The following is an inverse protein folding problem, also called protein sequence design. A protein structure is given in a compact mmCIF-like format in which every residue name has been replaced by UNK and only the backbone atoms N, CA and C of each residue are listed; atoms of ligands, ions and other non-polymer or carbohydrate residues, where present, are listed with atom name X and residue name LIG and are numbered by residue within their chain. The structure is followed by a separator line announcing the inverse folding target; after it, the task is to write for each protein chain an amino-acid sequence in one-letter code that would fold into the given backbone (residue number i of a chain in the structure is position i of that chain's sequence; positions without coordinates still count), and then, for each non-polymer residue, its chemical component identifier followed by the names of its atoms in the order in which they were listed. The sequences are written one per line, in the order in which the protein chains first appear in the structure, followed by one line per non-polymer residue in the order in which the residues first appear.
data_IF_522000597596
#
_entry.id   IF_522000597596
#
_cell.length_a   1.000
_cell.length_b   1.000
_cell.length_c   1.000
_cell.angle_alpha   90.00
_cell.angle_beta   90.00
_cell.angle_gamma   90.00
#
_symmetry.space_group_name_H-M   'P 1'
#
loop_
_entity.id
_entity.type
_entity.pdbx_description
1 polymer ?
#
# COMPACT_ATOMS: atom_id res chain seq x y z
N UNK A 1 32.47 25.81 -19.30
CA UNK A 1 31.55 25.45 -19.74
C UNK A 1 31.64 23.61 -19.29
N UNK A 2 30.56 23.53 -18.11
CA UNK A 2 30.53 22.25 -17.49
C UNK A 2 29.05 21.80 -16.81
N UNK A 3 28.19 21.34 -17.70
CA UNK A 3 27.19 20.58 -17.12
C UNK A 3 26.88 19.74 -18.15
N UNK A 4 27.27 18.61 -17.70
CA UNK A 4 27.03 17.03 -17.87
C UNK A 4 27.15 16.21 -17.41
N UNK A 5 27.22 15.56 -16.22
CA UNK A 5 27.15 14.35 -15.21
C UNK A 5 26.01 14.38 -14.36
N UNK A 6 25.31 14.86 -14.37
CA UNK A 6 24.00 14.54 -13.36
C UNK A 6 23.06 14.00 -13.51
N UNK A 7 22.98 13.29 -14.98
CA UNK A 7 21.60 12.85 -15.24
C UNK A 7 21.87 11.51 -15.81
N UNK A 8 22.61 10.66 -15.56
CA UNK A 8 23.10 9.27 -15.67
C UNK A 8 22.76 8.42 -15.20
N UNK A 9 22.35 9.02 -13.45
CA UNK A 9 22.49 7.95 -12.64
C UNK A 9 20.97 7.49 -12.00
N UNK A 10 20.30 8.25 -12.53
CA UNK A 10 18.68 8.07 -12.42
C UNK A 10 17.95 6.98 -13.51
N UNK A 11 18.17 6.69 -14.11
CA UNK A 11 17.19 5.21 -14.86
C UNK A 11 17.88 4.38 -14.96
N UNK A 12 19.44 3.82 -14.53
CA UNK A 12 19.73 2.56 -14.83
C UNK A 12 19.61 1.54 -13.27
N UNK A 13 19.28 2.68 -12.30
CA UNK A 13 19.19 1.48 -11.20
C UNK A 13 17.71 1.43 -10.92
N UNK A 14 16.78 1.76 -11.10
CA UNK A 14 15.78 1.32 -10.92
C UNK A 14 15.21 -0.23 -11.26
N UNK A 15 15.68 -0.23 -13.14
CA UNK A 15 14.90 -1.97 -13.83
C UNK A 15 16.04 -2.62 -12.75
N UNK A 16 17.53 -2.34 -12.84
CA UNK A 16 18.42 -3.07 -12.16
C UNK A 16 18.07 -3.46 -10.77
N UNK A 17 17.23 -2.57 -10.03
CA UNK A 17 16.79 -3.55 -8.83
C UNK A 17 15.07 -4.05 -8.39
N UNK A 18 15.01 -3.75 -10.08
CA UNK A 18 13.77 -4.63 -9.55
C UNK A 18 13.68 -5.83 -9.20
N UNK A 19 14.52 -6.84 -9.07
CA UNK A 19 14.58 -8.04 -8.45
C UNK A 19 15.50 -8.29 -7.47
N UNK A 20 15.74 -7.16 -7.37
CA UNK A 20 16.57 -7.35 -5.81
C UNK A 20 15.25 -6.81 -4.69
N UNK A 21 14.24 -5.82 -5.18
CA UNK A 21 13.08 -5.60 -4.55
C UNK A 21 12.20 -6.25 -4.47
N UNK A 22 11.84 -7.17 -5.48
CA UNK A 22 11.34 -8.60 -5.45
C UNK A 22 11.86 -9.53 -4.34
N UNK A 23 13.02 -9.58 -4.39
CA UNK A 23 13.43 -10.43 -3.35
C UNK A 23 13.85 -10.15 -1.84
N UNK A 24 13.73 -8.93 -1.95
CA UNK A 24 13.53 -8.06 -0.40
C UNK A 24 12.13 -8.15 0.30
N UNK A 25 11.05 -8.16 -0.42
CA UNK A 25 9.83 -7.96 -0.56
C UNK A 25 9.50 -9.47 0.07
N UNK A 26 9.74 -10.27 -0.61
CA UNK A 26 9.71 -11.69 0.13
C UNK A 26 10.40 -12.14 1.37
N UNK A 27 11.28 -11.59 1.64
CA UNK A 27 12.78 -12.25 2.17
C UNK A 27 11.74 -11.13 3.64
N UNK A 28 11.74 -10.10 3.56
CA UNK A 28 11.63 -9.12 4.58
C UNK A 28 10.41 -8.10 4.54
N UNK A 29 9.57 -8.25 3.78
CA UNK A 29 8.20 -8.06 3.36
C UNK A 29 8.20 -6.26 3.13
N UNK A 30 7.31 -5.44 4.03
CA UNK A 30 7.66 -4.17 3.53
C UNK A 30 9.09 -3.21 4.47
N UNK A 31 9.31 -2.50 3.05
CA UNK A 31 10.51 -1.65 3.72
C UNK A 31 10.49 -1.17 4.80
N UNK A 32 11.84 -1.25 5.66
CA UNK A 32 11.69 -0.56 7.16
C UNK A 32 12.80 0.54 7.01
N UNK A 33 13.29 1.77 7.39
CA UNK A 33 14.34 2.69 7.06
C UNK A 33 15.05 2.24 8.59
N UNK A 34 15.11 1.71 9.27
CA UNK A 34 16.36 1.07 9.92
C UNK A 34 17.35 0.37 9.35
N UNK A 35 16.59 -1.08 8.52
CA UNK A 35 17.61 -1.80 8.33
C UNK A 35 16.99 -1.99 6.45
N UNK A 36 16.50 -1.33 6.06
CA UNK A 36 16.67 -1.19 4.40
C UNK A 36 17.52 -1.08 4.16
N UNK A 37 18.49 -0.32 4.24
CA UNK A 37 19.98 -0.14 3.42
C UNK A 37 20.77 -1.56 3.84
N UNK A 38 20.85 -1.93 4.82
CA UNK A 38 21.97 -3.20 5.01
C UNK A 38 21.43 -4.55 4.27
N UNK A 39 19.96 -4.73 4.38
CA UNK A 39 19.31 -5.87 3.68
C UNK A 39 19.29 -5.39 1.76
N UNK A 40 19.35 -4.70 1.25
CA UNK A 40 19.24 -3.86 -0.18
C UNK A 40 20.33 -4.42 -0.28
N UNK A 41 21.47 -4.04 0.35
CA UNK A 41 22.93 -4.42 0.01
C UNK A 41 23.34 -5.28 0.30
N UNK A 42 22.96 -6.61 0.79
CA UNK A 42 23.23 -7.69 1.25
C UNK A 42 22.45 -8.43 -0.12
N UNK A 43 21.18 -8.30 -0.36
CA UNK A 43 20.87 -8.58 -1.82
C UNK A 43 20.95 -8.30 -2.68
N UNK A 44 21.67 -6.93 -2.94
CA UNK A 44 22.23 -6.47 -4.32
C UNK A 44 23.44 -7.42 -4.43
N UNK A 45 24.58 -7.63 -3.50
CA UNK A 45 25.99 -8.02 -3.37
C UNK A 45 25.33 -9.45 -4.13
N UNK A 46 24.50 -10.12 -3.43
CA UNK A 46 24.35 -11.29 -3.99
C UNK A 46 23.69 -11.84 -5.14
N UNK A 47 22.85 -11.06 -5.84
CA UNK A 47 22.68 -10.93 -6.95
C UNK A 47 23.43 -10.70 -8.35
N UNK A 48 24.28 -9.43 -7.82
CA UNK A 48 25.33 -8.83 -9.10
C UNK A 48 27.04 -9.21 -8.51
N UNK A 49 27.35 -9.68 -7.50
CA UNK A 49 28.46 -9.96 -7.17
C UNK A 49 29.29 -8.83 -6.86
N UNK A 50 28.32 -7.23 -6.68
CA UNK A 50 29.18 -6.30 -6.39
C UNK A 50 28.68 -5.15 -5.59
N UNK A 51 29.13 -4.35 -4.41
CA UNK A 51 28.40 -3.97 -3.68
C UNK A 51 27.15 -2.45 -4.44
N UNK A 52 26.48 -2.43 -3.39
CA UNK A 52 25.70 -1.65 -4.20
C UNK A 52 26.18 0.11 -4.54
N UNK A 53 26.31 0.61 -5.38
CA UNK A 53 26.98 2.11 -5.47
C UNK A 53 26.25 3.16 -4.62
N UNK A 54 26.47 3.38 -3.64
CA UNK A 54 25.91 5.04 -3.21
C UNK A 54 27.16 6.02 -3.35
N UNK A 55 26.63 7.20 -4.09
CA UNK A 55 26.87 8.13 -4.34
C UNK A 55 27.62 9.17 -3.26
N UNK A 56 27.96 9.97 -3.99
CA UNK A 56 28.60 11.30 -2.72
C UNK A 56 27.23 12.12 -2.37
N UNK A 57 26.91 11.80 -0.91
CA UNK A 57 25.47 12.29 -0.96
C UNK A 57 24.39 11.34 -0.07
N UNK A 58 25.10 9.81 0.47
CA UNK A 58 24.61 9.08 1.22
C UNK A 58 23.11 8.80 1.37
N UNK A 59 22.86 10.03 2.34
CA UNK A 59 21.72 10.25 2.89
C UNK A 59 20.39 10.33 2.12
N UNK A 60 20.82 11.06 1.26
CA UNK A 60 19.57 11.58 0.10
C UNK A 60 19.41 10.59 -0.68
N UNK A 61 20.27 9.82 -1.36
CA UNK A 61 20.35 8.73 -1.97
C UNK A 61 19.45 7.96 -1.27
N UNK A 62 20.16 7.48 -0.42
CA UNK A 62 19.02 6.38 0.61
C UNK A 62 17.62 6.75 0.85
N UNK A 63 17.19 8.07 1.15
CA UNK A 63 15.61 8.38 1.54
C UNK A 63 14.79 8.17 -0.74
N UNK A 64 15.46 8.26 -1.08
CA UNK A 64 15.38 8.61 -2.63
C UNK A 64 14.99 7.15 -2.99
N UNK A 65 15.96 6.07 -2.42
CA UNK A 65 15.75 4.56 -2.71
C UNK A 65 14.82 4.16 -1.63
N UNK A 66 15.05 4.02 -0.33
CA UNK A 66 13.65 3.88 0.43
C UNK A 66 12.04 4.11 -0.11
N UNK A 67 12.14 5.82 -0.60
CA UNK A 67 10.81 5.85 -1.15
C UNK A 67 10.15 5.16 -2.42
N UNK A 68 11.18 5.01 -3.05
CA UNK A 68 11.11 4.24 -4.29
C UNK A 68 10.92 2.76 -3.92
N UNK A 69 11.41 1.79 -3.28
CA UNK A 69 11.19 0.46 -2.48
C UNK A 69 9.62 0.04 -2.04
N UNK A 70 8.95 1.39 -1.19
CA UNK A 70 7.70 1.84 -0.76
C UNK A 70 6.88 1.73 -1.67
N UNK A 71 7.07 2.22 -2.87
CA UNK A 71 6.11 2.81 -3.78
C UNK A 71 6.13 1.06 -4.71
N UNK A 72 7.52 0.59 -4.74
CA UNK A 72 7.26 -0.89 -5.13
C UNK A 72 6.59 -2.41 -4.46
N UNK A 73 6.95 -1.39 -3.20
CA UNK A 73 6.37 -2.64 -2.89
C UNK A 73 4.80 -2.96 -2.93
N UNK A 74 4.35 -1.50 -2.84
CA UNK A 74 2.59 -1.25 -2.68
C UNK A 74 1.89 -1.85 -3.70
N UNK A 75 2.92 -1.84 -5.31
CA UNK A 75 2.38 -2.33 -6.49
C UNK A 75 2.75 -3.86 -6.52
N UNK A 76 3.75 -4.23 -5.64
CA UNK A 76 4.19 -5.96 -5.78
C UNK A 76 2.94 -6.53 -4.37
N UNK A 77 2.11 -6.07 -3.67
CA UNK A 77 1.65 -6.33 -2.91
C UNK A 77 0.10 -6.52 -3.42
N UNK A 78 -0.54 -5.19 -4.29
CA UNK A 78 -0.97 -5.15 -5.16
C UNK A 78 -2.09 -6.56 -6.12
N UNK A 79 -0.60 -7.36 -6.75
CA UNK A 79 -0.33 -8.56 -7.54
C UNK A 79 -0.31 -9.61 -6.63
N UNK A 80 0.64 -9.81 -5.51
CA UNK A 80 0.72 -10.78 -5.00
C UNK A 80 -0.23 -10.64 -3.75
N UNK A 81 -1.31 -10.48 -3.85
CA UNK A 81 -2.41 -10.11 -2.31
C UNK A 81 -2.93 -11.13 -2.48
N UNK A 82 -2.72 -12.72 -1.56
CA UNK A 82 -3.78 -13.95 -1.81
C UNK A 82 -5.02 -13.98 -2.03
N UNK A 83 -5.39 -12.75 -1.24
CA UNK A 83 -7.24 -12.97 -1.24
C UNK A 83 -7.65 -12.75 -2.39
N UNK A 84 -8.49 -13.74 -3.01
CA UNK A 84 -10.01 -12.89 -4.49
C UNK A 84 -10.57 -11.76 -3.65
N UNK A 85 -11.12 -10.89 -4.77
CA UNK A 85 -12.11 -10.17 -4.41
C UNK A 85 -12.77 -10.95 -4.08
N UNK A 86 -13.61 -10.45 -2.59
CA UNK A 86 -14.97 -10.98 -2.08
C UNK A 86 -16.30 -10.23 -2.97
N UNK A 87 -17.56 -10.20 -2.94
CA UNK A 87 -18.52 -9.62 -3.26
C UNK A 87 -19.63 -10.82 -2.30
N UNK A 88 -20.41 -9.26 -1.53
CA UNK A 88 -21.50 -10.16 -1.17
C UNK A 88 -22.47 -8.35 -1.01
N UNK A 89 -23.78 -8.93 -0.80
CA UNK A 89 -24.95 -7.39 -1.30
C UNK A 89 -24.48 -6.42 0.41
N UNK A 90 -23.93 -5.15 -0.26
CA UNK A 90 -23.50 -4.29 0.46
C UNK A 90 -22.17 -4.27 1.42
N UNK A 91 -21.12 -5.31 0.77
CA UNK A 91 -19.57 -5.40 1.34
C UNK A 91 -19.00 -5.92 0.02
N UNK A 92 -17.63 -5.46 0.31
CA UNK A 92 -16.10 -5.60 -0.60
C UNK A 92 -15.32 -6.17 -0.40
N UNK A 93 -14.79 -6.92 -0.09
CA UNK A 93 -13.20 -7.47 0.73
C UNK A 93 -12.45 -7.56 -0.62
N UNK A 94 -11.14 -7.33 -0.11
CA UNK A 94 -9.83 -7.83 -0.98
C UNK A 94 -9.64 -6.99 -2.63
N UNK A 95 -10.90 -5.43 -2.21
CA UNK A 95 -11.21 -5.19 -3.50
C UNK A 95 -9.46 -4.30 -4.45
N UNK A 96 -9.01 -4.77 -5.40
CA UNK A 96 -8.15 -4.25 -5.79
C UNK A 96 -8.45 -3.03 -6.54
N UNK A 97 -7.51 -1.85 -6.57
CA UNK A 97 -7.74 -0.64 -6.91
C UNK A 97 -6.96 -0.35 -7.98
N UNK A 98 -7.34 0.05 -9.19
CA UNK A 98 -6.97 0.09 -10.37
C UNK A 98 -6.42 1.05 -10.83
N UNK A 99 -7.84 2.48 -10.00
CA UNK A 99 -7.92 4.08 -10.63
C UNK A 99 -8.70 4.86 -9.87
N UNK A 100 -8.03 5.73 -9.43
CA UNK A 100 -9.11 6.63 -8.65
C UNK A 100 -8.99 8.24 -9.60
N UNK A 101 -10.36 8.80 -9.41
CA UNK A 101 -10.50 10.38 -9.95
C UNK A 101 -10.89 10.92 -9.09
N UNK A 102 -10.36 12.04 -8.36
CA UNK A 102 -10.77 12.98 -7.56
C UNK A 102 -11.33 13.76 -7.96
N UNK A 103 -12.61 14.82 -7.54
CA UNK A 103 -12.49 15.91 -7.82
C UNK A 103 -13.32 16.79 -6.60
N UNK A 104 -13.06 17.88 -6.44
CA UNK A 104 -13.04 18.77 -5.73
C UNK A 104 -15.20 19.04 -5.86
N UNK A 105 -15.15 19.72 -5.14
CA UNK A 105 -16.18 19.85 -4.97
C UNK A 105 -16.79 21.34 -6.32
N UNK A 106 -15.43 21.92 -6.42
CA UNK A 106 -15.81 23.09 -7.20
C UNK A 106 -16.25 22.49 -8.35
N UNK A 107 -14.87 21.39 -8.93
CA UNK A 107 -14.91 20.55 -10.28
C UNK A 107 -16.34 19.96 -10.60
N UNK A 108 -16.21 18.87 -9.22
CA UNK A 108 -18.08 18.92 -9.15
C UNK A 108 -19.29 19.28 -9.66
N UNK A 109 -19.65 20.52 -9.14
CA UNK A 109 -20.49 21.34 -8.98
C UNK A 109 -20.15 22.02 -10.76
N UNK A 110 -19.30 22.59 -11.38
CA UNK A 110 -18.88 22.87 -12.29
C UNK A 110 -19.50 22.01 -13.52
N UNK A 111 -18.90 20.63 -13.16
CA UNK A 111 -19.20 19.25 -14.38
C UNK A 111 -20.75 19.17 -14.20
N UNK A 112 -21.39 19.43 -13.15
CA UNK A 112 -22.78 18.49 -12.80
C UNK A 112 -23.69 20.01 -13.80
N UNK A 113 -23.46 21.43 -13.74
CA UNK A 113 -23.92 22.25 -14.39
C UNK A 113 -24.07 22.37 -15.58
N UNK A 114 -22.90 21.85 -16.45
CA UNK A 114 -22.52 21.58 -17.82
C UNK A 114 -23.17 20.67 -18.27
N UNK A 115 -23.45 19.32 -17.52
CA UNK A 115 -24.08 18.16 -18.15
C UNK A 115 -25.58 17.88 -17.68
N UNK A 116 -26.29 19.22 -17.18
CA UNK A 116 -27.57 19.11 -16.96
C UNK A 116 -28.03 17.88 -15.51
N UNK A 117 -26.19 17.09 -15.20
CA UNK A 117 -26.56 16.28 -14.38
C UNK A 117 -26.76 16.28 -12.87
N UNK A 118 -27.14 16.68 -11.77
CA UNK A 118 -26.94 16.41 -10.88
C UNK A 118 -26.53 15.81 -10.06
N UNK A 119 -25.04 15.28 -10.41
CA UNK A 119 -24.01 14.35 -9.40
C UNK A 119 -24.14 14.75 -7.96
N UNK A 120 -23.74 16.02 -7.85
CA UNK A 120 -23.90 17.09 -6.30
C UNK A 120 -24.84 16.25 -5.21
N UNK A 121 -26.26 16.81 -5.96
CA UNK A 121 -27.17 16.93 -5.17
C UNK A 121 -27.84 14.57 -5.16
N UNK A 122 -27.57 14.30 -5.98
CA UNK A 122 -27.69 12.82 -6.12
C UNK A 122 -26.85 11.83 -4.83
N UNK A 123 -25.72 12.20 -4.87
CA UNK A 123 -24.42 11.86 -3.73
C UNK A 123 -24.87 12.19 -2.35
N UNK A 124 -25.31 13.68 -2.40
CA UNK A 124 -25.67 14.03 -1.13
C UNK A 124 -23.97 14.76 -0.70
N UNK A 125 -23.73 15.46 -1.44
CA UNK A 125 -22.21 16.03 -1.12
C UNK A 125 -22.29 17.34 -0.13
N UNK A 126 -23.40 17.59 0.77
CA UNK A 126 -23.21 18.36 1.38
C UNK A 126 -22.32 18.43 2.84
N UNK A 127 -21.51 19.35 3.16
CA UNK A 127 -20.42 18.91 4.06
C UNK A 127 -19.59 17.65 4.00
N UNK A 128 -19.24 17.06 2.35
CA UNK A 128 -18.04 16.63 1.96
C UNK A 128 -16.84 17.62 1.32
N UNK A 129 -15.91 17.16 1.67
CA UNK A 129 -14.69 18.14 1.28
C UNK A 129 -14.23 17.96 -0.50
N UNK A 130 -14.44 16.48 -0.66
CA UNK A 130 -14.42 15.86 -1.59
C UNK A 130 -14.65 14.34 -2.27
N UNK A 131 -14.88 14.28 -3.50
CA UNK A 131 -15.70 13.33 -4.03
C UNK A 131 -14.42 11.95 -4.53
N UNK A 132 -14.07 10.88 -4.36
CA UNK A 132 -13.47 10.16 -5.13
C UNK A 132 -14.50 8.74 -5.51
N UNK A 133 -13.86 9.01 -7.12
CA UNK A 133 -14.78 7.71 -8.16
C UNK A 133 -13.36 6.72 -8.41
N UNK A 134 -13.65 5.79 -7.84
CA UNK A 134 -12.73 4.38 -7.22
C UNK A 134 -12.98 3.25 -8.05
N UNK A 135 -12.11 2.87 -9.32
CA UNK A 135 -12.44 1.79 -10.27
C UNK A 135 -11.84 0.13 -9.34
N UNK A 136 -12.26 -0.50 -9.16
CA UNK A 136 -11.81 -2.03 -9.29
C UNK A 136 -11.47 -2.70 -10.76
N UNK A 137 -10.25 -3.38 -10.11
CA UNK A 137 -9.72 -4.26 -11.66
C UNK A 137 -10.98 -5.34 -11.79
N UNK A 138 -11.87 -5.93 -11.39
CA UNK A 138 -12.83 -6.57 -11.54
C UNK A 138 -14.20 -6.29 -11.36
N UNK A 139 -14.46 -4.89 -11.53
CA UNK A 139 -15.51 -4.09 -11.57
C UNK A 139 -15.89 -3.61 -12.65
N UNK A 140 -17.34 -3.85 -13.15
CA UNK A 140 -17.57 -2.59 -14.96
C UNK A 140 -17.79 -1.56 -14.10
N UNK A 141 -18.49 -1.36 -12.93
CA UNK A 141 -18.77 -0.35 -12.80
C UNK A 141 -17.72 0.51 -11.59
N UNK A 142 -17.44 1.88 -11.13
CA UNK A 142 -16.77 2.54 -10.14
C UNK A 142 -17.75 2.52 -8.43
N UNK A 143 -17.22 2.81 -7.95
CA UNK A 143 -17.51 3.30 -6.53
C UNK A 143 -16.95 4.81 -5.74
N UNK A 144 -17.77 5.19 -5.49
CA UNK A 144 -18.10 6.68 -5.03
C UNK A 144 -18.08 6.77 -3.42
N UNK A 145 -16.89 7.47 -3.15
CA UNK A 145 -16.59 7.56 -1.79
C UNK A 145 -16.55 9.52 -1.69
N UNK A 146 -17.37 9.55 -0.14
CA UNK A 146 -17.43 11.25 -0.38
C UNK A 146 -16.64 10.91 1.02
N UNK A 147 -15.23 12.07 0.77
CA UNK A 147 -14.79 12.55 1.99
C UNK A 147 -15.23 13.98 2.97
N UNK A 148 -15.13 13.27 4.46
CA UNK A 148 -15.49 14.66 4.80
C UNK A 148 -14.80 15.64 5.76
N UNK A 149 -13.18 14.75 5.67
CA UNK A 149 -11.92 15.30 6.54
C UNK A 149 -11.04 15.37 5.30
N UNK A 150 -9.87 15.75 5.68
CA UNK A 150 -8.62 15.41 4.84
C UNK A 150 -7.88 13.84 5.05
N UNK A 151 -9.12 13.61 5.24
CA UNK A 151 -8.15 12.18 4.56
C UNK A 151 -7.50 11.87 3.27
N UNK A 152 -6.34 11.27 3.66
CA UNK A 152 -5.54 10.70 2.23
C UNK A 152 -6.13 9.98 0.89
N UNK A 153 -7.20 9.48 1.47
CA UNK A 153 -8.14 8.89 0.25
C UNK A 153 -8.05 7.35 -0.12
N UNK A 154 -8.24 7.00 -1.12
CA UNK A 154 -7.70 5.84 -1.76
C UNK A 154 -7.14 6.02 -2.43
N UNK A 155 -5.94 5.37 -3.07
CA UNK A 155 -4.76 5.75 -4.70
C UNK A 155 -4.81 4.62 -5.08
N UNK A 156 -4.42 4.57 -6.63
CA UNK A 156 -3.69 3.28 -7.33
C UNK A 156 -3.00 2.74 -6.77
N UNK A 157 -3.17 1.17 -6.68
CA UNK A 157 -2.47 -0.20 -6.32
C UNK A 157 -3.18 -0.64 -5.08
N UNK A 158 -4.12 0.35 -4.33
CA UNK A 158 -4.82 0.11 -3.20
C UNK A 158 -5.39 -1.20 -2.97
N UNK A 159 -5.27 -1.97 -1.92
CA UNK A 159 -6.24 -3.25 -1.56
C UNK A 159 -7.40 -3.15 -0.05
N UNK A 160 -8.49 -2.73 -0.85
CA UNK A 160 -9.86 -2.17 0.22
C UNK A 160 -10.73 -3.09 0.83
N UNK A 161 -10.95 -3.15 1.92
CA UNK A 161 -12.24 -3.65 2.49
C UNK A 161 -13.52 -2.45 2.88
N UNK A 162 -14.92 -2.45 2.45
CA UNK A 162 -15.22 -1.50 2.54
C UNK A 162 -17.06 -2.02 2.57
N UNK A 163 -17.73 -1.50 3.16
CA UNK A 163 -19.23 -1.67 3.07
C UNK A 163 -19.62 -0.41 2.57
N UNK A 164 -21.16 -0.41 1.53
CA UNK A 164 -21.11 0.01 0.42
C UNK A 164 -23.20 0.24 0.37
N UNK A 165 -23.45 1.05 -0.13
CA UNK A 165 -24.55 1.33 -0.53
C UNK A 165 -25.11 1.91 -1.92
N UNK A 166 -26.28 1.26 -2.33
CA UNK A 166 -26.52 2.01 -3.80
C UNK A 166 -27.29 3.10 -3.42
N UNK A 167 -27.40 4.50 -3.67
CA UNK A 167 -27.78 5.56 -3.30
C UNK A 167 -28.38 6.08 -5.34
N UNK A 168 -29.28 6.22 -5.33
CA UNK A 168 -30.35 6.28 -6.74
C UNK A 168 -29.39 5.12 -8.01
N UNK A 169 -28.62 5.19 -8.76
CA UNK A 169 -28.02 4.62 -9.23
C UNK A 169 -26.30 4.22 -9.38
N UNK A 170 -25.62 4.77 -8.25
CA UNK A 170 -24.59 4.83 -7.90
C UNK A 170 -24.02 4.17 -6.43
N UNK A 171 -22.84 3.56 -7.00
CA UNK A 171 -22.69 2.36 -5.43
C UNK A 171 -21.68 3.89 -4.58
N UNK A 172 -22.35 3.54 -3.46
CA UNK A 172 -21.43 4.50 -2.80
C UNK A 172 -20.75 4.05 -1.48
N UNK A 173 -19.62 4.19 -1.26
CA UNK A 173 -18.29 3.63 0.55
C UNK A 173 -19.13 4.26 1.16
N UNK A 174 -19.01 3.65 2.27
CA UNK A 174 -19.37 4.07 3.81
C UNK A 174 -18.39 4.24 4.09
N UNK A 175 -16.83 5.78 3.81
CA UNK A 175 -15.97 5.80 3.99
C UNK A 175 -15.63 5.33 5.73
N UNK A 176 -16.34 5.10 6.80
CA UNK A 176 -16.27 5.07 7.88
C UNK A 176 -15.83 2.98 7.90
N UNK A 177 -16.25 2.48 7.26
CA UNK A 177 -16.28 1.08 6.54
C UNK A 177 -14.64 0.43 6.40
N UNK A 178 -14.21 1.76 5.62
CA UNK A 178 -13.09 2.03 4.36
C UNK A 178 -11.67 1.01 4.82
N UNK A 179 -11.19 -0.37 4.90
CA UNK A 179 -9.87 -0.47 5.57
C UNK A 179 -9.28 -0.35 3.90
N UNK A 180 -7.87 -0.26 4.27
CA UNK A 180 -6.76 -0.37 3.11
C UNK A 180 -5.82 -1.64 3.61
N UNK A 181 -5.54 -2.45 3.25
CA UNK A 181 -4.43 -2.97 3.35
C UNK A 181 -3.29 -3.20 3.28
N UNK A 182 -2.65 -2.34 2.42
CA UNK A 182 -1.09 -1.95 1.93
C UNK A 182 -1.11 -0.44 2.29
N UNK A 183 -1.41 0.05 2.51
CA UNK A 183 -1.22 1.61 3.19
C UNK A 183 -1.07 1.17 5.11
N UNK A 184 0.27 1.30 5.40
CA UNK A 184 0.34 2.12 6.81
C UNK A 184 0.54 2.79 7.17
N UNK A 185 -0.17 3.55 6.80
CA UNK A 185 -0.58 4.59 8.03
C UNK A 185 -0.94 4.94 9.20
N UNK A 186 -1.91 3.96 9.53
CA UNK A 186 -2.06 3.32 11.09
C UNK A 186 -0.99 2.37 11.30
N UNK A 187 -1.51 2.08 13.06
CA UNK A 187 -1.13 1.00 13.65
C UNK A 187 -0.79 -0.02 13.11
N UNK A 188 -1.20 -0.47 11.81
CA UNK A 188 -1.34 -1.84 11.73
C UNK A 188 0.14 -2.20 10.56
N UNK A 189 0.60 -3.00 11.79
CA UNK A 189 2.29 -3.12 11.13
C UNK A 189 1.74 -4.84 10.73
N UNK A 190 1.05 -5.17 9.27
CA UNK A 190 1.27 -6.30 8.72
C UNK A 190 2.30 -7.09 8.84
N UNK A 191 2.34 -8.33 9.05
CA UNK A 191 3.69 -9.11 9.23
C UNK A 191 3.12 -10.42 7.79
N UNK A 192 4.57 -10.28 7.42
CA UNK A 192 4.14 -11.90 6.66
C UNK A 192 5.14 -12.74 7.44
N UNK A 193 4.51 -14.27 7.79
CA UNK A 193 5.38 -15.01 8.43
C UNK A 193 4.97 -16.42 7.87
N UNK A 194 6.08 -17.30 7.61
CA UNK A 194 6.32 -18.11 6.62
C UNK A 194 5.51 -18.35 5.19
N UNK A 195 5.66 -17.35 4.56
CA UNK A 195 5.12 -16.86 3.44
C UNK A 195 3.78 -16.39 3.48
N UNK A 196 3.13 -16.21 4.39
CA UNK A 196 1.64 -16.19 4.49
C UNK A 196 1.01 -14.73 5.70
N UNK A 197 0.23 -13.79 4.83
CA UNK A 197 0.63 -12.35 4.92
C UNK A 197 -0.71 -12.17 6.44
N UNK A 198 -0.26 -11.55 7.21
CA UNK A 198 -1.78 -11.50 8.03
C UNK A 198 -1.72 -9.73 8.26
N UNK A 199 -2.58 -9.06 8.73
CA UNK A 199 -3.28 -8.02 8.73
C UNK A 199 -2.64 -7.33 9.70
N UNK A 200 -1.50 -7.63 11.06
CA UNK A 200 -1.09 -7.38 12.38
C UNK A 200 -0.42 -8.35 12.59
N UNK A 201 0.26 -8.33 13.88
CA UNK A 201 1.34 -9.28 14.09
C UNK A 201 0.43 -9.69 15.40
N UNK A 202 -0.85 -9.13 16.00
CA UNK A 202 -2.00 -9.69 16.56
C UNK A 202 -2.44 -10.31 16.04
N UNK A 203 -3.00 -10.41 14.47
CA UNK A 203 -3.78 -11.11 13.70
C UNK A 203 -2.80 -12.28 13.03
N UNK A 204 -1.42 -12.25 12.77
CA UNK A 204 -0.74 -13.46 13.15
C UNK A 204 -0.61 -14.49 13.97
N UNK A 205 -0.43 -14.06 15.37
CA UNK A 205 -0.67 -14.36 16.35
C UNK A 205 -1.52 -15.26 17.00
N UNK A 206 -2.90 -15.18 16.39
CA UNK A 206 -4.29 -15.53 17.06
C UNK A 206 -4.32 -16.40 15.64
N UNK A 207 -3.94 -16.26 14.52
CA UNK A 207 -3.91 -17.37 13.36
C UNK A 207 -3.16 -18.68 13.70
N UNK A 208 -1.62 -18.22 13.66
CA UNK A 208 -0.31 -19.45 13.94
C UNK A 208 -0.45 -20.00 15.52
N UNK A 209 -1.18 -18.79 16.34
CA UNK A 209 -0.58 -19.93 17.72
C UNK A 209 0.28 -20.10 18.28
N UNK A 210 1.47 -19.55 18.11
CA UNK A 210 3.01 -20.05 18.04
C UNK A 210 3.20 -20.45 20.21
N UNK A 211 3.70 -21.52 20.09
CA UNK A 211 4.19 -21.41 21.73
C UNK A 211 4.94 -20.59 22.96
N UNK A 212 5.58 -19.11 22.24
CA UNK A 212 6.09 -17.97 22.12
C UNK A 212 5.05 -16.94 23.06
N UNK A 213 4.81 -16.79 23.95
CA UNK A 213 4.00 -15.17 24.33
C UNK A 213 4.06 -14.11 22.80
N UNK A 214 2.91 -13.02 22.73
CA UNK A 214 2.51 -12.16 21.87
C UNK A 214 3.78 -11.00 22.46
N UNK A 215 4.01 -10.83 23.67
CA UNK A 215 4.93 -9.72 24.07
C UNK A 215 6.23 -10.57 23.47
N UNK A 216 6.63 -11.53 23.65
CA UNK A 216 7.96 -12.25 23.34
C UNK A 216 8.30 -11.85 21.74
N UNK A 217 7.42 -12.22 21.07
CA UNK A 217 7.54 -11.86 19.79
C UNK A 217 7.65 -10.26 19.44
N UNK A 218 7.17 -9.37 19.65
CA UNK A 218 6.50 -8.37 19.89
C UNK A 218 8.19 -7.20 20.39
N UNK A 219 8.70 -8.26 20.99
CA UNK A 219 10.15 -8.05 21.60
C UNK A 219 11.07 -8.41 20.78
N UNK A 220 10.97 -9.45 20.07
CA UNK A 220 11.91 -9.76 18.85
C UNK A 220 11.86 -8.99 17.87
N UNK A 221 10.49 -8.51 17.39
CA UNK A 221 10.47 -7.98 16.14
C UNK A 221 11.34 -6.60 16.66
N UNK A 222 11.27 -6.43 17.89
CA UNK A 222 11.66 -4.68 17.78
C UNK A 222 12.94 -4.94 17.50
N UNK A 223 13.60 -5.94 18.34
CA UNK A 223 15.29 -6.36 18.38
C UNK A 223 15.57 -6.57 17.08
N UNK A 224 15.03 -6.89 15.78
CA UNK A 224 15.06 -6.73 14.37
C UNK A 224 15.22 -8.14 14.05
N UNK A 225 14.66 -9.12 14.54
CA UNK A 225 14.65 -10.30 14.06
C UNK A 225 13.76 -10.55 13.07
N UNK A 226 13.72 -11.11 12.64
CA UNK A 226 12.88 -11.13 11.07
C UNK A 226 11.06 -11.91 11.32
N UNK A 227 10.41 -11.74 11.01
CA UNK A 227 8.74 -12.21 11.07
C UNK A 227 8.93 -14.05 11.48
N UNK A 228 9.37 -14.42 10.37
CA UNK A 228 9.68 -15.72 10.35
C UNK A 228 10.23 -16.21 11.67
N UNK A 229 11.89 -15.61 11.40
CA UNK A 229 11.80 -16.28 12.99
C UNK A 229 11.84 -15.67 14.55
N UNK A 230 10.98 -14.92 14.23
CA UNK A 230 10.37 -14.02 15.88
C UNK A 230 9.29 -15.39 15.78
N UNK A 231 8.17 -15.00 15.03
CA UNK A 231 6.99 -16.97 15.07
C UNK A 231 7.45 -18.14 14.98
N UNK A 232 8.58 -18.38 14.43
CA UNK A 232 9.37 -19.56 14.53
C UNK A 232 9.18 -20.15 16.08
N UNK A 233 9.02 -21.71 16.15
CA UNK A 233 8.93 -22.03 17.42
C UNK A 233 9.85 -23.08 17.63
N UNK A 234 11.55 -22.25 18.05
CA UNK A 234 12.68 -22.60 18.16
C UNK A 234 12.29 -23.39 19.54
N UNK A 235 12.41 -24.54 19.45
CA UNK A 235 12.44 -25.54 20.86
C UNK A 235 11.99 -25.51 22.15
#
# INVERSE_FOLDING_TARGET
MLKKQANLIQHDTIDSLSACFIAYFKHYGKPKKACFLAHIQTLYHRHTGVNLPLGEGESHHLEILFNQAIKAWHIYRYHTYEHPTKRSQGLLKAGRVFRVNNWSLRELYQWSKKNSFDLFNHLNMRGAKRLQCVYLNDEEQPYYIRWRSAAEGIHPYDIIDFSWREIFTYRVIHSASLIVHNRCAGRENGVCVNGNNYRSIRDAYQNLMPNKSYGAICRQLRHGKTPDEAFDDDE
#
